data_IF_962055069918
#
_entry.id   IF_962055069918
#
_cell.length_a   1.000
_cell.length_b   1.000
_cell.length_c   1.000
_cell.angle_alpha   90.00
_cell.angle_beta   90.00
_cell.angle_gamma   90.00
#
_symmetry.space_group_name_H-M   'P 1'
#
loop_
_entity.id
_entity.type
_entity.pdbx_description
1 polymer ?
#
# COMPACT_ATOMS: atom_id res chain seq x y z
N UNK A 1 -20.28 15.95 -31.06
CA UNK A 1 -20.16 15.21 -29.59
C UNK A 1 -20.59 13.51 -29.72
N UNK A 2 -19.16 13.16 -29.31
CA UNK A 2 -19.20 11.40 -30.19
C UNK A 2 -19.40 10.74 -28.46
N UNK A 3 -20.80 10.52 -28.46
CA UNK A 3 -21.11 9.75 -27.31
C UNK A 3 -20.49 8.26 -27.45
N UNK A 4 -18.74 8.25 -27.57
CA UNK A 4 -18.62 7.06 -27.26
C UNK A 4 -19.00 6.64 -26.15
N UNK A 5 -19.40 5.35 -25.26
CA UNK A 5 -19.63 5.31 -24.44
C UNK A 5 -18.63 5.36 -23.46
N UNK A 6 -18.46 4.69 -21.53
CA UNK A 6 -17.50 4.88 -20.98
C UNK A 6 -18.14 4.51 -19.54
N UNK A 7 -17.45 4.39 -18.44
CA UNK A 7 -17.66 3.78 -17.58
C UNK A 7 -17.80 4.96 -16.54
N UNK A 8 -18.85 5.08 -15.60
CA UNK A 8 -18.93 6.16 -14.50
C UNK A 8 -19.22 5.10 -13.04
N UNK A 9 -18.28 5.33 -13.04
CA UNK A 9 -18.45 4.47 -11.14
C UNK A 9 -18.55 5.58 -9.87
N UNK A 10 -19.93 5.47 -9.17
CA UNK A 10 -20.03 6.10 -7.63
C UNK A 10 -19.43 5.65 -6.52
N UNK A 11 -18.57 5.41 -5.92
CA UNK A 11 -18.43 4.99 -4.26
C UNK A 11 -19.04 5.75 -3.39
N UNK A 12 -19.08 4.87 -2.30
CA UNK A 12 -19.43 5.66 -1.01
C UNK A 12 -18.37 5.81 0.28
N UNK A 13 -17.74 6.60 0.82
CA UNK A 13 -16.85 6.72 2.09
C UNK A 13 -17.46 5.44 2.77
N UNK A 14 -16.74 4.62 3.45
CA UNK A 14 -16.87 4.07 4.86
C UNK A 14 -17.13 4.81 5.80
N UNK A 15 -16.07 5.22 6.54
CA UNK A 15 -15.93 6.30 7.21
C UNK A 15 -16.96 7.40 7.23
N UNK A 16 -18.07 7.30 8.51
CA UNK A 16 -19.02 8.19 8.60
C UNK A 16 -18.84 9.65 8.84
N UNK A 17 -17.34 10.17 8.91
CA UNK A 17 -17.17 11.66 9.24
C UNK A 17 -15.35 11.68 8.78
N UNK A 18 -15.30 11.09 7.34
CA UNK A 18 -14.36 11.56 6.71
C UNK A 18 -13.83 12.65 6.87
N UNK A 19 -12.82 12.95 6.73
CA UNK A 19 -11.64 14.79 6.99
C UNK A 19 -11.70 15.00 5.46
N UNK A 20 -11.35 16.18 5.29
CA UNK A 20 -11.42 17.10 4.11
C UNK A 20 -10.35 16.30 3.54
N UNK A 21 -8.94 16.32 3.93
CA UNK A 21 -7.79 15.70 3.59
C UNK A 21 -8.15 14.22 3.28
N UNK A 22 -8.97 13.19 4.01
CA UNK A 22 -9.43 12.30 3.22
C UNK A 22 -9.92 12.19 2.32
N UNK A 23 -10.83 12.46 1.85
CA UNK A 23 -11.26 12.84 0.65
C UNK A 23 -10.55 13.07 -0.07
N UNK A 24 -9.53 14.18 -0.40
CA UNK A 24 -8.42 14.39 -0.84
C UNK A 24 -7.55 13.52 -1.42
N UNK A 25 -6.80 12.94 -0.37
CA UNK A 25 -6.05 11.63 -0.59
C UNK A 25 -6.89 10.49 -1.50
N UNK A 26 -8.34 10.12 -1.38
CA UNK A 26 -8.96 9.51 -1.72
C UNK A 26 -9.13 9.57 -2.98
N UNK A 27 -9.22 10.75 -3.65
CA UNK A 27 -9.29 11.40 -5.02
C UNK A 27 -8.20 10.77 -5.84
N UNK A 28 -7.07 11.52 -5.20
CA UNK A 28 -6.23 11.28 -5.41
C UNK A 28 -5.49 10.13 -6.52
N UNK A 29 -5.68 9.28 -5.25
CA UNK A 29 -5.40 7.74 -5.22
C UNK A 29 -6.61 7.31 -6.71
N UNK A 30 -7.51 7.65 -7.07
CA UNK A 30 -8.34 7.07 -7.58
C UNK A 30 -8.21 7.84 -8.91
N UNK A 31 -7.74 8.59 -8.80
CA UNK A 31 -7.41 9.84 -10.42
C UNK A 31 -6.25 8.92 -10.97
N UNK A 32 -4.74 8.66 -10.35
CA UNK A 32 -3.53 7.56 -10.49
C UNK A 32 -4.20 6.52 -11.16
N UNK A 33 -5.19 5.74 -10.97
CA UNK A 33 -5.41 4.32 -10.92
C UNK A 33 -6.52 4.69 -12.01
N UNK A 34 -6.81 5.62 -12.19
CA UNK A 34 -7.77 6.55 -13.50
C UNK A 34 -7.03 6.38 -14.89
N UNK A 35 -5.90 6.92 -14.56
CA UNK A 35 -4.92 7.64 -15.56
C UNK A 35 -4.31 6.51 -16.27
N UNK A 36 -4.10 4.87 -15.85
CA UNK A 36 -3.83 3.65 -16.07
C UNK A 36 -5.02 3.40 -17.27
N UNK A 37 -5.99 3.94 -17.54
CA UNK A 37 -6.98 3.16 -18.55
C UNK A 37 -7.47 3.89 -19.14
N UNK A 38 -7.19 5.92 -18.90
CA UNK A 38 -7.52 6.69 -20.28
C UNK A 38 -6.05 7.67 -19.82
N UNK A 39 -6.27 8.60 -20.60
CA UNK A 39 -5.83 10.40 -20.37
C UNK A 39 -6.43 11.24 -20.17
N UNK A 40 -8.02 10.67 -20.81
CA UNK A 40 -9.25 11.20 -20.37
C UNK A 40 -10.18 10.43 -19.44
N UNK A 41 -10.09 11.00 -18.32
CA UNK A 41 -10.67 10.70 -17.16
C UNK A 41 -10.99 12.13 -15.89
N UNK A 42 -12.01 11.68 -15.73
CA UNK A 42 -12.45 12.25 -14.39
C UNK A 42 -12.96 12.18 -12.78
N UNK A 43 -12.51 12.53 -11.58
CA UNK A 43 -12.76 12.18 -10.38
C UNK A 43 -12.87 13.44 -9.08
N UNK A 44 -14.02 12.91 -8.71
CA UNK A 44 -14.23 14.02 -8.38
C UNK A 44 -15.62 13.94 -6.96
N UNK A 45 -14.96 14.44 -6.00
CA UNK A 45 -16.31 13.92 -5.01
C UNK A 45 -17.80 14.45 -5.44
N UNK A 46 -18.67 14.15 -4.28
CA UNK A 46 -20.18 14.16 -4.41
C UNK A 46 -20.98 13.93 -3.48
N UNK A 47 -21.10 15.14 -3.07
CA UNK A 47 -21.62 15.52 -1.72
C UNK A 47 -20.32 15.15 -0.53
N UNK A 48 -20.71 14.50 1.03
CA UNK A 48 -19.92 15.09 1.94
C UNK A 48 -19.65 13.48 2.19
N UNK A 49 -19.79 11.94 1.38
CA UNK A 49 -19.75 10.90 1.61
C UNK A 49 -19.64 10.41 0.37
N UNK A 50 -19.38 10.80 -1.34
CA UNK A 50 -19.05 9.81 -2.59
C UNK A 50 -18.22 10.19 -3.37
N UNK A 51 -17.74 9.42 -4.06
CA UNK A 51 -16.41 10.31 -5.20
C UNK A 51 -16.90 9.28 -6.49
N UNK A 52 -17.04 10.15 -7.26
CA UNK A 52 -17.55 9.44 -8.34
C UNK A 52 -16.06 9.58 -9.48
N UNK A 53 -15.96 8.51 -10.43
CA UNK A 53 -15.11 8.47 -11.18
C UNK A 53 -15.66 8.21 -12.80
N UNK A 54 -14.96 8.83 -13.15
CA UNK A 54 -15.33 8.88 -15.18
C UNK A 54 -14.71 8.77 -16.10
N UNK A 55 -14.49 7.41 -16.52
CA UNK A 55 -13.51 6.91 -17.74
C UNK A 55 -14.06 6.95 -19.02
N UNK A 56 -14.00 8.03 -20.11
CA UNK A 56 -14.70 8.06 -21.14
C UNK A 56 -14.33 6.79 -22.38
N UNK A 57 -14.59 6.00 -23.23
CA UNK A 57 -14.41 5.19 -24.08
C UNK A 57 -13.62 3.73 -23.38
N UNK A 58 -13.99 3.43 -22.22
CA UNK A 58 -13.47 2.01 -21.52
C UNK A 58 -14.87 1.37 -21.52
N UNK A 59 -15.09 0.65 -22.12
CA UNK A 59 -16.36 -0.50 -22.28
C UNK A 59 -16.34 -1.57 -21.19
N UNK A 60 -15.59 -2.16 -20.37
CA UNK A 60 -15.52 -3.31 -19.41
C UNK A 60 -16.03 -2.36 -18.13
N UNK A 61 -16.77 -2.23 -17.68
CA UNK A 61 -17.16 -2.15 -16.42
C UNK A 61 -16.93 -2.62 -15.11
N UNK A 62 -16.60 -4.13 -15.19
CA UNK A 62 -16.62 -4.82 -14.39
C UNK A 62 -14.74 -4.69 -14.13
N UNK A 63 -13.46 -5.18 -14.66
CA UNK A 63 -12.45 -4.92 -14.49
C UNK A 63 -11.77 -3.39 -13.58
N UNK A 64 -12.59 -1.81 -14.75
CA UNK A 64 -12.54 -1.33 -14.00
C UNK A 64 -13.03 -0.88 -12.41
N UNK A 65 -14.04 -1.95 -12.14
CA UNK A 65 -14.71 -2.16 -10.99
C UNK A 65 -13.99 -2.80 -10.03
N UNK A 66 -13.37 -3.52 -10.30
CA UNK A 66 -12.47 -4.71 -9.48
C UNK A 66 -10.85 -3.51 -9.42
N UNK A 67 -10.39 -2.93 -10.23
CA UNK A 67 -8.96 -2.63 -10.22
C UNK A 67 -9.19 -1.19 -9.07
N UNK A 68 -9.85 -0.64 -9.63
CA UNK A 68 -10.83 0.69 -8.91
C UNK A 68 -10.81 0.60 -7.57
N UNK A 69 -11.97 -0.24 -7.26
CA UNK A 69 -12.30 -1.09 -6.19
C UNK A 69 -11.45 -1.44 -5.22
N UNK A 70 -10.37 -1.84 -5.41
CA UNK A 70 -9.53 -2.52 -4.29
C UNK A 70 -9.03 -1.31 -3.72
N UNK A 71 -9.23 -1.48 -2.52
CA UNK A 71 -8.43 -0.13 -1.49
C UNK A 71 -6.87 -0.68 -1.71
N UNK A 72 -6.10 0.76 -2.07
CA UNK A 72 -4.88 0.35 -2.40
C UNK A 72 -4.45 -0.17 -0.58
N UNK A 73 -3.74 -1.44 -1.46
CA UNK A 73 -3.79 -2.65 -0.06
C UNK A 73 -2.64 -2.58 0.09
N UNK A 74 -2.20 -1.90 1.25
CA UNK A 74 -1.16 -2.04 2.10
C UNK A 74 -0.96 -3.70 2.52
N UNK A 75 0.49 -3.96 2.19
CA UNK A 75 0.38 -5.92 2.78
C UNK A 75 2.00 -5.27 3.72
N UNK A 76 1.95 -6.03 4.77
CA UNK A 76 3.16 -6.42 5.45
C UNK A 76 3.41 -7.95 5.20
N UNK A 77 4.48 -8.70 4.53
CA UNK A 77 4.68 -9.54 3.99
C UNK A 77 5.94 -10.38 4.68
N UNK A 78 5.82 -11.40 4.65
CA UNK A 78 7.11 -12.48 5.62
C UNK A 78 8.54 -12.44 4.45
N UNK A 79 9.38 -12.48 4.34
CA UNK A 79 10.51 -12.94 3.07
C UNK A 79 9.58 -14.49 2.97
N UNK A 80 9.58 -15.08 3.59
CA UNK A 80 9.45 -16.69 2.91
C UNK A 80 7.97 -17.48 3.86
N UNK A 81 7.90 -18.32 3.14
CA UNK A 81 6.29 -18.50 3.38
C UNK A 81 6.51 -19.80 4.28
N UNK A 82 5.29 -20.89 4.58
CA UNK A 82 5.51 -21.67 5.25
C UNK A 82 6.34 -22.95 4.77
N UNK A 83 6.26 -22.80 3.51
CA UNK A 83 7.08 -23.82 2.83
C UNK A 83 8.45 -23.98 2.14
N UNK A 84 9.17 -22.42 2.54
CA UNK A 84 10.53 -22.43 3.20
C UNK A 84 10.78 -21.41 1.80
N UNK A 85 9.68 -21.50 0.90
CA UNK A 85 10.27 -20.58 -0.49
C UNK A 85 9.77 -18.88 -0.24
N UNK A 86 10.71 -18.32 -0.97
CA UNK A 86 10.77 -16.51 -0.76
C UNK A 86 9.07 -16.59 -1.41
N UNK A 87 8.91 -15.42 -0.90
CA UNK A 87 7.36 -14.91 -0.80
C UNK A 87 7.52 -13.66 -2.44
N UNK A 88 8.73 -13.13 -2.40
CA UNK A 88 9.49 -11.87 -3.32
C UNK A 88 10.32 -12.21 -3.23
N UNK A 89 11.28 -11.66 -4.64
CA UNK A 89 12.43 -12.04 -5.35
C UNK A 89 13.04 -10.25 -5.37
N UNK A 90 14.10 -10.01 -5.37
CA UNK A 90 14.73 -8.79 -5.86
C UNK A 90 15.65 -8.74 -8.10
N UNK A 91 14.58 -7.91 -8.63
CA UNK A 91 14.62 -8.02 -9.58
C UNK A 91 15.87 -7.12 -10.11
N UNK A 92 17.14 -7.76 -10.66
CA UNK A 92 18.51 -7.08 -10.88
C UNK A 92 18.16 -6.25 -12.01
N UNK A 93 17.30 -6.78 -13.42
CA UNK A 93 17.47 -5.55 -14.57
C UNK A 93 16.41 -4.70 -14.23
N UNK A 94 15.41 -4.76 -13.39
CA UNK A 94 14.20 -3.30 -12.85
C UNK A 94 15.21 -2.53 -11.57
N UNK A 95 15.70 -3.16 -11.14
CA UNK A 95 16.26 -2.60 -9.24
C UNK A 95 14.81 -2.83 -8.43
N UNK A 96 14.16 -3.07 -8.40
CA UNK A 96 12.54 -3.38 -7.73
C UNK A 96 12.69 -4.84 -7.48
N UNK A 97 11.81 -4.79 -5.75
CA UNK A 97 11.61 -6.31 -5.69
C UNK A 97 9.85 -6.77 -6.53
N UNK A 98 9.93 -7.69 -6.31
CA UNK A 98 8.68 -8.40 -6.84
C UNK A 98 8.33 -9.90 -6.36
N UNK A 99 6.43 -9.31 -6.67
CA UNK A 99 6.36 -11.16 -5.55
C UNK A 99 6.90 -12.37 -6.70
N UNK A 100 7.32 -13.26 -5.56
CA UNK A 100 7.84 -14.25 -6.37
C UNK A 100 7.00 -15.47 -7.52
N UNK A 101 7.75 -15.77 -8.65
CA UNK A 101 6.57 -16.67 -9.73
C UNK A 101 5.85 -17.28 -9.05
N UNK A 102 4.82 -17.61 -9.55
CA UNK A 102 4.11 -18.18 -9.07
C UNK A 102 3.28 -18.35 -7.91
N UNK A 103 3.06 -16.86 -7.62
CA UNK A 103 2.48 -16.64 -6.18
C UNK A 103 1.97 -15.16 -6.28
N UNK A 104 1.26 -14.51 -5.68
CA UNK A 104 0.19 -14.03 -5.64
C UNK A 104 0.14 -12.83 -4.88
N UNK A 105 -0.85 -12.13 -4.26
CA UNK A 105 -1.22 -11.62 -2.82
C UNK A 105 -2.20 -12.24 -2.72
N UNK A 106 -3.41 -13.45 -2.82
CA UNK A 106 -4.30 -13.99 -2.44
C UNK A 106 -3.84 -15.36 -2.15
N UNK A 107 -2.74 -15.94 -2.73
CA UNK A 107 -1.87 -17.25 -2.49
C UNK A 107 -1.23 -16.82 -1.29
N UNK A 108 -0.98 -16.08 -0.88
CA UNK A 108 0.34 -14.91 0.34
C UNK A 108 -0.83 -14.93 1.40
N UNK A 109 -2.52 -14.86 0.89
CA UNK A 109 -2.81 -14.24 2.46
C UNK A 109 -3.52 -15.94 2.46
N UNK A 110 -3.78 -16.61 1.79
CA UNK A 110 -3.96 -18.42 1.94
C UNK A 110 -3.01 -18.75 2.85
N UNK A 111 -1.57 -18.70 2.17
CA UNK A 111 -0.73 -19.61 3.43
C UNK A 111 -0.23 -18.84 4.35
N UNK A 112 -1.00 -17.83 4.79
CA UNK A 112 -0.57 -16.80 5.90
C UNK A 112 0.66 -16.03 6.03
N UNK A 113 1.34 -15.63 4.83
CA UNK A 113 2.68 -14.92 4.47
C UNK A 113 2.21 -13.59 4.71
N UNK A 114 0.98 -13.01 4.83
CA UNK A 114 0.69 -12.06 5.02
C UNK A 114 0.79 -11.68 6.57
N UNK A 115 1.21 -11.04 7.18
CA UNK A 115 0.94 -10.66 8.66
C UNK A 115 -0.10 -9.83 8.88
N UNK A 116 -0.18 -8.90 8.41
CA UNK A 116 -1.66 -7.93 7.83
C UNK A 116 -2.07 -7.22 6.65
N UNK A 117 -2.87 -6.35 6.99
CA UNK A 117 -3.05 -5.58 6.00
C UNK A 117 -3.09 -4.50 6.15
N UNK A 118 -3.36 -3.32 5.27
CA UNK A 118 -3.70 -1.63 5.48
C UNK A 118 -4.83 -1.56 6.80
N UNK A 119 -5.31 -2.39 7.09
CA UNK A 119 -6.95 -2.76 8.48
C UNK A 119 -6.22 -2.46 9.73
N UNK A 120 -4.89 -3.03 9.46
CA UNK A 120 -3.96 -2.91 10.90
C UNK A 120 -3.18 -1.81 11.39
N UNK A 121 -2.93 -1.02 10.20
CA UNK A 121 -2.73 0.68 10.32
C UNK A 121 -3.73 1.18 11.39
N UNK A 122 -3.02 1.87 12.20
CA UNK A 122 -4.08 2.94 13.14
C UNK A 122 -3.71 4.47 12.69
N UNK A 123 -2.26 4.82 11.79
CA UNK A 123 -1.96 5.76 11.67
C UNK A 123 -0.78 5.73 10.55
N UNK A 124 -0.86 6.36 9.54
CA UNK A 124 0.58 7.48 9.01
C UNK A 124 0.62 8.36 8.88
N UNK A 125 1.85 8.65 8.55
CA UNK A 125 2.34 10.45 8.57
C UNK A 125 3.56 10.62 8.32
N UNK A 126 3.36 11.28 7.24
CA UNK A 126 4.91 11.84 6.35
C UNK A 126 5.26 12.63 7.48
N UNK A 127 6.93 12.59 7.87
CA UNK A 127 8.10 13.23 8.52
C UNK A 127 9.16 13.04 8.27
N UNK A 128 9.90 13.82 8.70
CA UNK A 128 11.87 13.51 8.58
C UNK A 128 11.98 12.94 9.46
N UNK A 129 13.39 11.90 9.13
CA UNK A 129 14.30 11.36 10.02
C UNK A 129 15.27 12.33 9.66
N UNK A 130 15.48 12.78 11.39
CA UNK A 130 16.87 13.80 11.03
C UNK A 130 18.45 13.05 11.80
N UNK A 131 19.19 12.48 10.25
CA UNK A 131 20.67 12.03 11.18
C UNK A 131 21.42 12.84 12.48
N UNK A 132 21.47 12.30 13.37
CA UNK A 132 22.26 13.37 14.33
C UNK A 132 23.59 13.48 14.33
N UNK A 133 24.04 12.97 13.58
CA UNK A 133 25.61 13.14 13.15
C UNK A 133 26.07 14.10 11.96
N UNK A 134 25.16 13.91 11.18
CA UNK A 134 25.16 15.01 9.92
C UNK A 134 24.23 15.84 9.82
N UNK A 135 23.06 16.18 10.23
CA UNK A 135 22.20 17.38 10.64
C UNK A 135 20.90 16.59 9.29
N UNK A 136 21.57 15.95 8.31
CA UNK A 136 20.70 15.70 7.11
C UNK A 136 19.39 15.48 7.45
N UNK A 137 18.58 15.71 7.02
CA UNK A 137 16.97 15.41 7.01
C UNK A 137 16.61 14.31 5.79
N UNK A 138 15.75 13.15 5.96
CA UNK A 138 15.20 12.41 4.65
C UNK A 138 14.04 11.87 5.22
N UNK A 139 13.32 12.04 4.20
CA UNK A 139 11.65 11.84 3.87
C UNK A 139 11.43 10.57 4.52
N UNK A 140 10.39 10.54 5.45
CA UNK A 140 9.86 9.10 5.93
C UNK A 140 8.41 8.68 6.33
N UNK A 141 8.01 7.76 6.48
CA UNK A 141 6.63 7.58 6.58
C UNK A 141 6.84 7.15 8.16
N UNK A 142 6.31 7.35 9.03
CA UNK A 142 5.56 7.17 10.53
C UNK A 142 4.15 5.97 10.24
N UNK A 143 4.18 4.71 10.32
CA UNK A 143 2.85 3.86 10.93
C UNK A 143 2.79 3.75 12.20
N UNK A 144 1.73 3.57 13.10
CA UNK A 144 1.85 3.23 14.28
C UNK A 144 0.19 2.04 13.66
N UNK A 145 0.41 0.94 14.82
CA UNK A 145 -0.53 -0.25 14.55
C UNK A 145 -1.47 -0.11 15.59
N UNK A 146 -2.61 -0.90 15.13
CA UNK A 146 -3.43 -1.85 16.22
C UNK A 146 -2.81 -2.38 16.76
N UNK A 147 -3.63 -2.86 17.79
CA UNK A 147 -3.37 -3.99 19.13
C UNK A 147 -2.90 -4.99 18.31
N UNK A 148 -3.82 -5.73 17.40
CA UNK A 148 -3.53 -6.83 17.05
C UNK A 148 -2.68 -6.95 15.61
N UNK A 149 -2.31 -5.58 15.27
CA UNK A 149 -1.41 -5.78 14.13
C UNK A 149 -0.25 -5.68 14.64
N UNK A 150 0.09 -4.89 16.09
CA UNK A 150 1.38 -5.22 16.68
C UNK A 150 1.72 -6.09 16.93
N UNK A 151 0.39 -7.49 17.83
CA UNK A 151 1.15 -8.73 18.23
C UNK A 151 1.56 -9.18 17.08
N UNK A 152 0.89 -9.28 15.91
CA UNK A 152 1.28 -9.85 15.00
C UNK A 152 2.96 -9.54 14.59
N UNK A 153 3.02 -8.17 14.21
CA UNK A 153 3.76 -8.06 14.00
C UNK A 153 5.46 -7.83 14.59
N UNK A 154 5.70 -8.12 15.69
CA UNK A 154 6.05 -8.16 16.91
C UNK A 154 6.68 -9.87 16.64
N UNK A 155 5.86 -10.58 16.42
CA UNK A 155 6.12 -12.41 16.12
C UNK A 155 6.68 -12.12 15.02
N UNK A 156 6.36 -11.68 13.59
CA UNK A 156 7.05 -11.91 12.43
C UNK A 156 8.37 -10.92 12.59
N UNK A 157 8.58 -10.04 13.46
CA UNK A 157 9.71 -9.58 13.53
C UNK A 157 11.17 -10.01 14.05
N UNK A 158 10.25 -10.73 15.45
CA UNK A 158 11.14 -11.57 15.73
C UNK A 158 12.30 -12.64 14.95
N UNK A 159 11.04 -13.26 14.58
CA UNK A 159 11.40 -14.53 13.47
C UNK A 159 11.87 -13.77 11.88
N UNK A 160 12.15 -12.79 11.51
CA UNK A 160 13.01 -12.28 10.69
C UNK A 160 14.30 -12.03 11.42
N UNK A 161 14.08 -11.33 12.35
CA UNK A 161 15.49 -11.31 13.03
C UNK A 161 16.82 -12.62 13.20
N UNK A 162 15.57 -13.24 13.54
CA UNK A 162 16.30 -14.97 14.40
C UNK A 162 17.18 -15.66 12.60
N UNK A 163 16.30 -15.42 11.67
CA UNK A 163 16.70 -15.74 10.37
C UNK A 163 17.33 -15.15 9.86
N UNK A 164 17.81 -13.71 10.10
CA UNK A 164 18.30 -12.92 8.96
C UNK A 164 17.60 -12.24 7.94
N UNK A 165 16.28 -12.33 7.81
CA UNK A 165 15.42 -12.20 6.94
C UNK A 165 14.58 -10.66 6.95
N UNK A 166 14.05 -10.56 5.56
CA UNK A 166 13.31 -9.05 5.44
C UNK A 166 12.23 -8.85 5.84
N UNK A 167 11.43 -8.18 6.27
CA UNK A 167 9.52 -7.86 5.77
C UNK A 167 9.29 -7.07 5.08
N UNK A 168 8.62 -7.54 3.59
CA UNK A 168 8.01 -6.30 2.53
C UNK A 168 6.75 -5.65 2.83
N UNK A 169 7.26 -4.45 2.58
CA UNK A 169 5.83 -3.48 2.65
C UNK A 169 5.37 -3.26 1.01
N UNK A 170 4.49 -3.77 0.64
CA UNK A 170 3.57 -3.93 -0.63
C UNK A 170 2.20 -2.88 -0.68
N UNK A 171 2.57 -2.05 -1.43
CA UNK A 171 1.34 -1.07 -1.69
C UNK A 171 1.03 -0.90 -3.06
N UNK A 172 -0.21 -1.14 -3.38
CA UNK A 172 -0.29 -0.62 -4.89
C UNK A 172 0.18 -1.31 -5.89
N UNK A 173 0.41 -2.90 -5.38
CA UNK A 173 1.12 -3.51 -6.76
C UNK A 173 2.45 -3.66 -7.01
N UNK A 174 3.59 -2.69 -5.64
CA UNK A 174 4.77 -2.75 -5.72
C UNK A 174 5.24 -2.89 -4.60
N UNK A 175 6.71 -3.20 -4.23
CA UNK A 175 6.85 -3.35 -3.13
C UNK A 175 7.68 -1.51 -2.49
N UNK A 176 6.96 -0.87 -1.57
CA UNK A 176 7.87 0.48 -1.45
C UNK A 176 8.70 0.13 -0.23
N UNK A 177 8.73 -0.50 0.43
CA UNK A 177 10.30 -1.07 1.07
C UNK A 177 10.61 -2.32 1.48
N UNK A 178 11.62 -2.60 1.53
CA UNK A 178 11.63 -4.44 1.62
C UNK A 178 13.09 -4.20 2.76
N UNK A 179 12.93 -3.85 4.86
CA UNK A 179 13.72 -3.68 5.07
C UNK A 179 14.17 -4.68 6.04
N UNK A 180 15.23 -5.08 6.12
CA UNK A 180 16.33 -6.09 6.73
C UNK A 180 15.60 -5.54 8.82
N UNK A 181 15.52 -6.74 9.15
CA UNK A 181 15.25 -6.55 10.80
C UNK A 181 16.07 -6.45 11.53
N UNK A 182 16.57 -5.68 11.96
CA UNK A 182 18.02 -5.12 12.63
C UNK A 182 17.96 -5.50 14.03
N UNK A 183 16.77 -5.37 14.78
CA UNK A 183 16.32 -6.05 16.44
C UNK A 183 15.42 -7.18 16.48
N UNK A 184 15.34 -7.54 17.64
CA UNK A 184 14.40 -8.37 17.56
C UNK A 184 13.02 -7.75 17.77
N UNK A 185 11.80 -8.38 18.30
CA UNK A 185 10.69 -8.35 18.04
C UNK A 185 10.08 -7.10 18.10
N UNK A 186 9.60 -5.88 17.49
CA UNK A 186 9.12 -4.77 17.73
C UNK A 186 8.04 -5.03 18.53
N UNK A 187 7.34 -4.25 19.56
CA UNK A 187 6.44 -4.03 20.08
C UNK A 187 5.75 -3.31 20.54
N UNK A 188 6.32 -2.38 20.33
CA UNK A 188 5.81 -0.93 20.20
C UNK A 188 4.05 -0.27 19.35
N UNK A 189 4.26 -0.85 18.38
CA UNK A 189 3.59 -0.85 17.35
C UNK A 189 4.08 0.23 16.56
N UNK A 190 5.05 1.07 16.03
CA UNK A 190 5.39 1.74 15.54
C UNK A 190 6.47 0.83 14.10
N UNK A 191 6.69 2.22 13.14
CA UNK A 191 7.20 1.24 12.65
C UNK A 191 7.99 2.46 11.29
N UNK A 192 8.64 2.85 10.68
CA UNK A 192 9.36 4.25 9.71
C UNK A 192 9.96 3.31 8.69
N UNK A 193 8.87 3.95 7.41
CA UNK A 193 9.04 3.63 5.61
C UNK A 193 10.59 4.36 5.81
N UNK A 194 12.04 4.18 5.39
CA UNK A 194 12.56 5.19 5.14
C UNK A 194 12.57 4.87 3.35
N UNK A 195 13.32 5.97 2.44
CA UNK A 195 13.64 5.39 0.98
C UNK A 195 12.60 6.07 0.25
N UNK A 196 11.72 7.00 0.27
CA UNK A 196 10.86 7.30 0.01
C UNK A 196 11.39 8.34 -0.91
N UNK A 197 11.59 9.04 -2.13
CA UNK A 197 11.86 9.89 -2.94
C UNK A 197 10.90 10.87 -2.90
N UNK A 198 11.60 12.28 -2.42
CA UNK A 198 11.02 13.75 -2.18
C UNK A 198 9.60 13.88 -2.66
N UNK A 199 8.53 14.11 -1.16
CA UNK A 199 7.42 14.32 -2.18
C UNK A 199 7.57 15.44 -2.80
N UNK A 200 7.03 15.41 -4.30
CA UNK A 200 7.11 16.45 -5.06
C UNK A 200 5.45 17.07 -4.56
N UNK A 201 5.58 18.48 -4.25
CA UNK A 201 4.77 18.84 -3.86
C UNK A 201 3.26 19.37 -5.07
#
# INVERSE_FOLDING_TARGET
>A
LDLSGGVSITYRIVDKNPSKTDIEDTVAKLEERAESYSTEYAVYPVGDDRITVEIPGVYDANTVLEDLGSPGSLYFIVQKGADGTDNYTYDQSTGEYKIAEGKDIDSLKEDGSIIFDGNGVKSATATYNQDQATGSKSPVVALSFKKDATEKFATATENAYKNGETIGIYYDDHFISVPTVKSGAITDGNCVIEGQSDYEE
#
